data_IF_685094800886
#
_entry.id   IF_685094800886
#
_cell.length_a   1.000
_cell.length_b   1.000
_cell.length_c   1.000
_cell.angle_alpha   90.00
_cell.angle_beta   90.00
_cell.angle_gamma   90.00
#
_symmetry.space_group_name_H-M   'P 1'
#
loop_
_entity.id
_entity.type
_entity.pdbx_description
1 polymer ?
#
# COMPACT_ATOMS: atom_id res chain seq x y z
N UNK A 1 -3.37 -15.39 -8.84
CA UNK A 1 -2.67 -15.41 -10.27
C UNK A 1 -4.37 -14.66 -10.89
N UNK A 2 -4.23 -14.17 -11.91
CA UNK A 2 -5.55 -13.54 -12.74
C UNK A 2 -5.61 -14.51 -13.65
N UNK A 3 -6.45 -15.22 -13.95
CA UNK A 3 -6.73 -16.23 -15.11
C UNK A 3 -6.70 -14.65 -16.56
N UNK A 4 -5.89 -15.44 -17.64
CA UNK A 4 -5.18 -14.60 -18.85
C UNK A 4 -4.60 -13.26 -18.81
N UNK A 5 -3.63 -13.41 -18.33
CA UNK A 5 -2.97 -12.26 -18.46
C UNK A 5 -2.26 -11.86 -19.89
N UNK A 6 -2.82 -10.33 -20.59
CA UNK A 6 -2.67 -9.88 -21.51
C UNK A 6 -1.09 -9.52 -22.03
N UNK A 7 -0.83 -9.90 -22.40
CA UNK A 7 1.04 -9.03 -22.39
C UNK A 7 1.23 -8.75 -23.81
N UNK A 8 1.48 -7.45 -24.25
CA UNK A 8 1.73 -6.99 -25.41
C UNK A 8 0.19 -7.11 -26.42
N UNK A 9 -0.66 -7.29 -25.90
CA UNK A 9 -2.08 -7.66 -26.60
C UNK A 9 -2.36 -9.45 -26.93
N UNK A 10 -1.37 -10.17 -26.53
CA UNK A 10 -1.66 -11.89 -26.31
C UNK A 10 -1.69 -12.12 -24.78
N UNK A 11 -2.44 -13.03 -24.76
CA UNK A 11 -3.02 -13.95 -23.80
C UNK A 11 -1.66 -15.05 -23.76
N UNK A 12 -0.99 -14.65 -22.45
CA UNK A 12 0.27 -16.07 -22.16
C UNK A 12 -0.12 -16.94 -21.14
N UNK A 13 0.46 -17.67 -21.71
CA UNK A 13 0.16 -19.05 -20.68
C UNK A 13 0.50 -18.76 -19.09
N UNK A 14 0.22 -19.32 -18.37
CA UNK A 14 0.36 -19.38 -16.70
C UNK A 14 2.46 -19.57 -16.38
N UNK A 15 2.58 -20.55 -17.25
CA UNK A 15 4.31 -20.94 -17.19
C UNK A 15 4.61 -20.06 -18.06
N UNK A 16 4.54 -19.46 -18.87
CA UNK A 16 4.87 -18.18 -19.65
C UNK A 16 6.60 -17.79 -19.32
N UNK A 17 7.63 -17.98 -19.41
CA UNK A 17 8.54 -17.32 -18.88
C UNK A 17 9.16 -16.32 -19.92
N UNK A 18 8.67 -14.75 -19.12
CA UNK A 18 9.70 -13.85 -20.24
C UNK A 18 10.77 -14.08 -20.83
N UNK A 19 11.42 -13.21 -21.90
CA UNK A 19 12.68 -13.60 -22.02
C UNK A 19 13.51 -12.46 -21.24
N UNK A 20 13.24 -11.63 -20.40
CA UNK A 20 13.96 -11.02 -19.68
C UNK A 20 13.41 -11.26 -18.19
N UNK A 21 13.85 -12.59 -17.55
CA UNK A 21 13.32 -12.69 -16.21
C UNK A 21 12.75 -12.00 -14.99
N UNK A 22 13.47 -10.82 -15.31
CA UNK A 22 13.31 -10.11 -14.12
C UNK A 22 12.01 -9.06 -13.85
N UNK A 23 11.11 -9.19 -15.02
CA UNK A 23 9.83 -8.35 -15.02
C UNK A 23 8.38 -9.39 -15.28
N UNK A 24 8.03 -9.82 -14.42
CA UNK A 24 7.06 -10.73 -14.67
C UNK A 24 5.55 -10.36 -13.86
N UNK A 25 4.33 -10.31 -14.23
CA UNK A 25 3.51 -10.11 -12.73
C UNK A 25 2.47 -10.59 -13.11
N UNK A 26 3.11 -12.25 -12.52
CA UNK A 26 2.34 -13.56 -12.09
C UNK A 26 2.44 -13.73 -10.88
N UNK A 27 1.52 -12.82 -10.31
CA UNK A 27 1.12 -13.25 -9.10
C UNK A 27 1.97 -13.72 -8.24
N UNK A 28 3.52 -13.13 -7.91
CA UNK A 28 4.12 -12.71 -6.95
C UNK A 28 3.37 -12.05 -5.79
N UNK A 29 4.34 -12.69 -4.64
CA UNK A 29 3.55 -12.09 -3.21
C UNK A 29 4.76 -10.68 -3.41
N UNK A 30 4.04 -9.66 -3.15
CA UNK A 30 4.83 -8.04 -2.76
C UNK A 30 4.30 -7.43 -2.11
N UNK A 31 3.06 -7.90 -0.79
CA UNK A 31 2.82 -7.21 0.39
C UNK A 31 2.62 -8.41 1.07
N UNK A 32 2.93 -8.06 2.46
CA UNK A 32 2.56 -9.03 3.33
C UNK A 32 2.47 -8.52 4.77
N UNK A 33 0.87 -8.68 5.39
CA UNK A 33 1.29 -8.24 6.46
C UNK A 33 0.31 -8.83 7.63
N UNK A 34 0.11 -8.85 8.92
CA UNK A 34 -0.28 -9.93 9.99
C UNK A 34 -1.26 -8.77 11.16
N UNK A 35 -2.10 -8.76 11.13
CA UNK A 35 -3.15 -7.90 12.45
C UNK A 35 -2.28 -8.53 13.75
N UNK A 36 -1.65 -7.68 14.49
CA UNK A 36 -1.32 -7.19 15.61
C UNK A 36 -2.46 -7.44 16.73
N UNK A 37 -3.75 -7.31 16.45
CA UNK A 37 -4.73 -7.11 16.87
C UNK A 37 -5.77 -8.50 17.02
N UNK A 38 -5.18 -9.11 16.24
CA UNK A 38 -6.32 -10.74 16.10
C UNK A 38 -5.31 -11.87 15.31
N UNK A 39 -4.66 -12.65 15.93
CA UNK A 39 -3.68 -13.53 15.64
C UNK A 39 -4.26 -14.61 14.42
N UNK A 40 -3.66 -15.08 13.47
CA UNK A 40 -3.77 -15.95 12.59
C UNK A 40 -4.02 -14.97 10.52
N UNK A 41 -4.64 -13.69 11.30
CA UNK A 41 -5.07 -12.62 10.18
C UNK A 41 -3.86 -12.21 9.60
N UNK A 42 -4.02 -12.26 8.52
CA UNK A 42 -2.79 -12.24 7.31
C UNK A 42 -3.34 -11.52 5.71
N UNK A 43 -2.81 -10.87 5.39
CA UNK A 43 -3.36 -9.70 4.51
C UNK A 43 -1.94 -9.99 3.13
N UNK A 44 -2.12 -10.46 1.89
CA UNK A 44 -1.08 -10.65 1.26
C UNK A 44 -1.66 -9.97 -0.14
N UNK A 45 -1.00 -9.23 -0.95
CA UNK A 45 -0.63 -8.55 -2.10
C UNK A 45 0.19 -9.27 -3.39
N UNK A 46 -0.47 -8.84 -4.28
CA UNK A 46 0.14 -9.54 -5.31
C UNK A 46 0.71 -8.25 -6.24
N UNK A 47 1.76 -8.70 -7.47
CA UNK A 47 2.04 -7.66 -8.31
C UNK A 47 0.92 -7.35 -9.47
N UNK A 48 0.32 -8.76 -9.74
CA UNK A 48 -0.64 -8.51 -10.60
C UNK A 48 -2.07 -8.17 -9.91
N UNK A 49 -2.15 -7.26 -8.89
CA UNK A 49 -3.20 -6.66 -8.40
C UNK A 49 -4.21 -7.48 -7.44
N UNK A 50 -3.85 -8.28 -6.76
CA UNK A 50 -5.05 -9.08 -6.07
C UNK A 50 -4.60 -8.57 -4.59
N UNK A 51 -5.60 -8.69 -4.05
CA UNK A 51 -5.10 -9.06 -2.42
C UNK A 51 -6.01 -10.15 -1.69
N UNK A 52 -5.16 -10.87 -0.91
CA UNK A 52 -5.64 -12.59 -0.61
C UNK A 52 -5.71 -12.40 0.93
N UNK A 53 -6.43 -12.43 1.70
CA UNK A 53 -7.09 -12.46 3.25
C UNK A 53 -7.09 -14.03 3.77
N UNK A 54 -6.51 -14.00 5.02
CA UNK A 54 -6.69 -15.46 5.18
C UNK A 54 -6.84 -15.16 7.18
N UNK A 55 -7.76 -15.58 7.98
CA UNK A 55 -8.30 -15.80 9.07
C UNK A 55 -8.17 -16.59 9.51
N UNK A 56 -6.91 -17.93 9.64
CA UNK A 56 -6.74 -19.31 9.99
C UNK A 56 -5.62 -19.48 9.53
N UNK A 57 -3.94 -18.55 9.93
CA UNK A 57 -2.65 -18.64 9.79
C UNK A 57 -2.44 -19.29 8.38
N UNK A 58 -3.15 -18.99 7.06
CA UNK A 58 -2.95 -19.19 5.79
C UNK A 58 -3.51 -21.07 5.35
N UNK A 59 -4.61 -21.69 6.56
CA UNK A 59 -4.77 -22.18 6.08
C UNK A 59 -5.83 -22.48 4.73
N UNK A 60 -6.25 -21.32 4.87
CA UNK A 60 -7.67 -21.31 3.77
C UNK A 60 -7.33 -19.48 3.09
N UNK A 61 -7.67 -19.02 2.13
CA UNK A 61 -6.92 -17.74 1.60
C UNK A 61 -8.51 -17.33 0.89
N UNK A 62 -8.86 -16.20 1.36
CA UNK A 62 -10.11 -15.16 -0.02
C UNK A 62 -9.65 -14.59 -0.60
N UNK A 63 -9.89 -14.44 -2.13
CA UNK A 63 -9.16 -13.65 -2.90
C UNK A 63 -10.22 -12.96 -3.18
N UNK A 64 -9.68 -11.02 -3.45
CA UNK A 64 -10.26 -10.15 -3.71
C UNK A 64 -9.53 -9.24 -5.10
N UNK A 65 -9.98 -9.56 -6.21
CA UNK A 65 -9.70 -8.69 -7.29
C UNK A 65 -10.29 -7.68 -8.09
N UNK A 66 -11.32 -6.57 -7.25
CA UNK A 66 -12.10 -6.16 -7.74
C UNK A 66 -11.85 -4.73 -6.57
N UNK A 67 -11.16 -3.87 -7.02
CA UNK A 67 -11.36 -2.28 -6.52
C UNK A 67 -12.04 -1.17 -6.91
N UNK A 68 -12.91 -0.48 -6.36
CA UNK A 68 -13.53 0.32 -7.36
C UNK A 68 -12.49 1.50 -7.60
N UNK A 69 -12.33 1.81 -8.82
CA UNK A 69 -11.60 3.18 -9.31
C UNK A 69 -10.13 2.80 -9.51
N UNK A 70 -9.42 1.33 -9.05
CA UNK A 70 -8.46 1.23 -9.18
C UNK A 70 -8.04 0.36 -10.41
N UNK A 71 -7.69 0.75 -11.57
CA UNK A 71 -7.30 -0.51 -12.57
C UNK A 71 -6.22 -1.68 -12.14
N UNK A 72 -7.43 -2.47 -13.62
CA UNK A 72 -6.81 -4.22 -13.62
C UNK A 72 -5.71 -4.60 -13.20
N UNK A 73 -4.91 -4.93 -13.06
CA UNK A 73 -3.73 -5.44 -12.55
C UNK A 73 -2.37 -4.42 -12.43
N UNK A 74 -3.12 -3.91 -11.14
CA UNK A 74 -2.67 -2.68 -10.59
C UNK A 74 -1.66 -3.12 -9.22
N UNK A 75 -0.34 -3.08 -9.25
CA UNK A 75 0.68 -3.54 -8.45
C UNK A 75 -0.11 -3.29 -6.71
N UNK A 76 -0.05 -4.06 -5.99
CA UNK A 76 -0.29 -3.98 -4.34
C UNK A 76 1.08 -3.66 -4.00
N UNK A 77 1.21 -2.20 -3.68
CA UNK A 77 2.55 -1.99 -2.98
C UNK A 77 3.12 -2.02 -1.57
N UNK A 78 1.92 -1.77 -0.94
CA UNK A 78 1.79 -2.04 0.48
C UNK A 78 0.64 -2.64 0.95
N UNK A 79 0.26 -3.17 1.85
CA UNK A 79 -0.92 -3.41 2.72
C UNK A 79 -0.14 -3.63 4.71
N UNK A 80 -1.45 -2.63 5.09
CA UNK A 80 -0.90 -2.54 6.52
C UNK A 80 -2.77 -2.53 7.07
N UNK A 81 -2.63 -3.74 8.02
CA UNK A 81 -3.60 -3.81 9.15
C UNK A 81 -2.94 -2.93 9.85
N UNK A 82 -4.70 -3.03 10.54
CA UNK A 82 -4.71 -1.20 11.69
C UNK A 82 -4.18 -2.06 13.34
N UNK A 83 -4.11 -0.73 13.58
CA UNK A 83 -3.31 -0.98 14.90
C UNK A 83 -3.89 -0.85 16.18
N UNK A 84 -5.48 -0.20 15.85
CA UNK A 84 -6.78 0.07 16.48
C UNK A 84 -7.96 -0.70 16.43
N UNK A 85 -8.20 -1.49 15.09
CA UNK A 85 -9.38 -2.06 14.72
C UNK A 85 -8.87 -3.44 14.19
N UNK A 86 -8.97 -4.44 14.54
CA UNK A 86 -8.72 -6.29 14.01
C UNK A 86 -9.81 -5.91 12.75
N UNK A 87 -10.82 -5.39 12.00
CA UNK A 87 -11.12 -5.11 10.72
C UNK A 87 -10.88 -4.44 9.98
N UNK A 88 -10.05 -3.53 10.07
CA UNK A 88 -9.55 -2.49 9.23
C UNK A 88 -8.21 -2.94 8.46
N UNK A 89 -7.68 -2.73 7.68
CA UNK A 89 -6.65 -2.48 6.62
C UNK A 89 -6.59 -1.51 5.25
N UNK A 90 -5.22 -1.20 5.20
CA UNK A 90 -5.23 -0.39 4.38
C UNK A 90 -4.28 -0.75 2.99
N UNK A 91 -4.24 -0.68 2.26
CA UNK A 91 -3.99 -1.08 0.78
C UNK A 91 -3.53 0.00 -0.30
N UNK A 92 -2.59 0.18 -0.50
CA UNK A 92 -1.36 0.69 -1.50
C UNK A 92 -1.21 0.51 -2.78
N UNK A 93 -1.92 0.92 -4.19
CA UNK A 93 -1.87 0.15 -4.92
C UNK A 93 -0.74 0.69 -5.98
N UNK A 94 -0.09 0.59 -6.93
CA UNK A 94 0.70 1.79 -8.13
C UNK A 94 0.96 1.09 -9.40
N UNK A 95 0.75 2.05 -9.88
CA UNK A 95 0.57 1.47 -11.43
C UNK A 95 1.39 2.49 -12.65
N UNK A 96 2.72 2.39 -11.86
CA UNK A 96 3.25 3.46 -12.73
C UNK A 96 4.24 3.11 -13.99
N UNK A 97 3.75 1.22 -13.67
CA UNK A 97 4.54 0.84 -15.00
C UNK A 97 3.91 0.62 -16.44
N UNK A 98 2.74 1.66 -16.30
CA UNK A 98 1.71 1.54 -17.02
C UNK A 98 1.49 3.01 -17.31
N UNK A 99 2.46 3.54 -17.14
CA UNK A 99 2.44 5.27 -16.58
C UNK A 99 1.48 6.05 -16.68
N UNK A 100 0.74 5.09 -15.42
CA UNK A 100 -0.35 5.60 -14.49
C UNK A 100 0.45 6.02 -13.45
N UNK A 101 0.42 7.84 -12.87
CA UNK A 101 1.46 7.92 -11.91
C UNK A 101 -0.09 8.66 -10.45
N UNK A 102 -1.14 7.87 -11.07
CA UNK A 102 -2.56 8.52 -9.84
C UNK A 102 -2.11 7.99 -8.65
N UNK A 103 -2.06 8.77 -7.29
CA UNK A 103 -2.41 7.80 -6.08
C UNK A 103 -3.79 7.13 -5.86
N UNK A 104 -3.63 5.87 -5.78
CA UNK A 104 -4.18 4.95 -5.01
C UNK A 104 -4.19 4.00 -3.72
N UNK A 105 -5.33 4.84 -2.80
CA UNK A 105 -4.72 4.07 -1.58
C UNK A 105 -6.40 3.87 -1.15
N UNK A 106 -6.42 2.86 -0.65
CA UNK A 106 -7.85 2.20 -0.21
C UNK A 106 -7.54 1.72 1.19
N UNK A 107 -9.11 2.25 2.00
CA UNK A 107 -9.30 1.57 3.21
C UNK A 107 -10.11 0.37 3.41
N UNK A 108 -10.47 -0.37 3.79
CA UNK A 108 -11.49 -1.67 4.39
C UNK A 108 -11.62 -1.71 5.73
N UNK A 109 -13.00 -1.68 6.27
CA UNK A 109 -12.96 -1.70 8.22
C UNK A 109 -13.93 -2.82 7.50
N UNK A 110 -13.81 -3.96 7.09
CA UNK A 110 -14.55 -5.58 7.24
C UNK A 110 -13.46 -6.85 6.02
N UNK A 111 -12.44 -6.61 6.73
CA UNK A 111 -10.85 -7.30 6.47
C UNK A 111 -11.15 -7.70 4.76
N UNK A 112 -11.16 -6.12 4.23
CA UNK A 112 -10.86 -6.76 3.06
C UNK A 112 -11.83 -6.82 2.01
N UNK A 113 -13.34 -6.95 2.66
CA UNK A 113 -14.34 -7.79 1.61
C UNK A 113 -14.96 -6.55 1.09
N UNK A 114 -14.82 -5.29 1.93
CA UNK A 114 -15.31 -4.19 0.56
C UNK A 114 -14.32 -2.93 0.67
N UNK A 115 -13.98 -1.89 0.19
CA UNK A 115 -12.84 -0.97 -0.40
C UNK A 115 -13.09 0.29 -0.38
N UNK A 116 -13.05 1.40 0.84
CA UNK A 116 -13.38 2.88 0.33
C UNK A 116 -11.52 3.35 -0.24
N UNK A 117 -11.52 4.60 -1.07
CA UNK A 117 -10.82 5.42 -1.66
C UNK A 117 -10.66 6.24 -0.37
N UNK A 118 -9.41 6.82 0.02
CA UNK A 118 -8.83 7.55 1.16
C UNK A 118 -7.87 8.74 0.28
N UNK A 119 -7.77 9.01 -0.78
CA UNK A 119 -6.86 9.64 -1.32
C UNK A 119 -7.05 10.80 -1.28
N UNK A 120 -8.84 11.60 -1.36
CA UNK A 120 -9.14 12.77 -0.86
C UNK A 120 -8.34 14.05 -1.74
N UNK A 121 -7.88 14.73 -1.12
CA UNK A 121 -7.24 15.86 -1.72
C UNK A 121 -5.89 15.97 -1.86
N UNK A 122 -4.76 14.40 -1.56
CA UNK A 122 -3.71 13.66 -2.03
C UNK A 122 -3.62 14.59 -3.69
N UNK A 123 -2.12 15.05 -4.27
CA UNK A 123 -2.07 15.64 -6.01
C UNK A 123 -2.56 14.32 -6.57
N UNK A 124 -3.31 14.55 -7.91
CA UNK A 124 -3.81 14.08 -8.94
C UNK A 124 -2.85 13.06 -9.68
N UNK A 125 -1.26 13.77 -9.77
CA UNK A 125 -0.10 13.39 -9.89
C UNK A 125 0.83 13.05 -8.74
N UNK A 126 1.41 11.94 -8.59
CA UNK A 126 2.22 11.64 -7.84
C UNK A 126 1.85 9.65 -7.02
N UNK A 127 2.25 8.88 -7.14
CA UNK A 127 1.87 7.41 -6.96
C UNK A 127 2.44 7.39 -5.48
N UNK A 128 1.48 6.82 -4.45
CA UNK A 128 1.49 6.50 -3.27
C UNK A 128 2.10 5.17 -3.19
N UNK A 129 3.10 5.15 -1.84
CA UNK A 129 4.37 3.89 -1.80
C UNK A 129 3.59 3.16 -0.88
N UNK A 130 3.61 3.90 0.15
CA UNK A 130 3.65 3.70 1.51
C UNK A 130 2.54 3.96 2.14
N UNK A 131 1.95 3.59 3.65
CA UNK A 131 1.16 3.99 4.66
C UNK A 131 1.74 3.71 5.57
N UNK A 132 1.72 4.32 7.03
CA UNK A 132 1.54 4.03 8.34
C UNK A 132 0.92 4.74 8.65
N UNK A 133 -0.09 3.71 10.41
CA UNK A 133 -1.43 4.38 10.90
C UNK A 133 -0.19 4.21 12.40
N UNK A 134 -0.54 5.97 12.83
CA UNK A 134 0.10 6.10 14.36
C UNK A 134 -0.68 5.13 15.30
N UNK A 135 0.28 4.56 16.19
CA UNK A 135 0.30 3.44 17.05
C UNK A 135 -0.66 4.62 18.32
N UNK A 136 -1.23 5.38 18.94
CA UNK A 136 -1.88 6.12 19.29
C UNK A 136 -3.25 6.64 19.00
N UNK A 137 -3.23 7.25 17.76
CA UNK A 137 -4.47 7.83 17.67
C UNK A 137 -4.63 7.25 15.71
N UNK A 138 -5.87 6.26 16.16
CA UNK A 138 -6.55 6.07 14.94
C UNK A 138 -6.77 6.84 13.49
N UNK A 139 -6.86 7.93 13.91
CA UNK A 139 -6.63 8.78 12.96
C UNK A 139 -5.60 9.70 12.24
N UNK A 140 -4.55 9.49 12.94
CA UNK A 140 -3.61 10.14 12.45
C UNK A 140 -2.77 9.16 11.52
N UNK A 141 -2.54 9.11 10.10
CA UNK A 141 -2.06 8.72 8.89
C UNK A 141 -0.78 9.11 8.31
N UNK A 142 -0.04 8.75 7.59
CA UNK A 142 1.09 9.32 6.92
C UNK A 142 0.95 8.30 5.42
N UNK A 143 1.53 8.93 4.73
CA UNK A 143 1.77 8.57 3.44
C UNK A 143 3.04 8.92 2.57
N UNK A 144 3.81 8.07 2.12
CA UNK A 144 4.91 8.16 1.66
C UNK A 144 4.61 8.04 0.03
N UNK A 145 5.04 9.26 -0.69
CA UNK A 145 4.55 9.54 -2.15
C UNK A 145 5.78 10.06 -2.80
N UNK A 146 5.74 10.05 -4.34
CA UNK A 146 6.54 10.43 -5.37
C UNK A 146 7.12 11.90 -4.84
N UNK A 147 6.07 12.73 -4.18
CA UNK A 147 6.86 14.23 -4.15
C UNK A 147 6.87 14.50 -2.35
N UNK A 148 6.86 13.43 -1.49
CA UNK A 148 7.62 13.48 0.00
C UNK A 148 5.96 12.67 0.46
N UNK A 149 5.54 13.17 2.18
CA UNK A 149 5.27 12.40 2.87
C UNK A 149 4.12 13.77 2.99
N UNK A 150 2.74 12.99 2.96
CA UNK A 150 1.60 13.61 3.40
C UNK A 150 0.79 12.89 5.10
N UNK A 151 0.20 13.56 5.76
CA UNK A 151 -0.47 12.93 6.86
C UNK A 151 -1.73 13.84 6.79
N UNK A 152 -2.33 13.33 7.67
CA UNK A 152 -4.03 13.09 8.20
C UNK A 152 -4.26 12.69 9.50
N UNK A 153 -4.83 13.88 9.62
CA UNK A 153 -5.65 13.65 11.51
C UNK A 153 -6.94 13.18 11.60
N UNK A 154 -7.82 12.82 10.11
CA UNK A 154 -8.99 12.52 10.25
C UNK A 154 -9.30 11.38 9.47
N UNK A 155 -8.34 10.34 9.05
CA UNK A 155 -8.00 8.92 8.81
C UNK A 155 -9.18 9.23 7.05
N UNK A 156 -7.64 10.06 6.58
CA UNK A 156 -7.59 10.63 5.17
C UNK A 156 -8.58 11.18 4.65
N UNK A 157 -9.28 11.79 5.15
CA UNK A 157 -10.67 12.78 4.52
C UNK A 157 -9.81 14.37 4.24
N UNK A 158 -8.25 14.69 4.87
CA UNK A 158 -7.97 15.44 3.86
C UNK A 158 -6.32 15.41 4.77
N UNK A 159 -5.72 15.67 3.41
CA UNK A 159 -3.92 15.32 3.30
C UNK A 159 -3.10 16.48 3.88
N UNK A 160 -2.37 16.66 4.50
CA UNK A 160 -1.41 18.10 4.69
C UNK A 160 0.02 17.66 4.64
N UNK A 161 0.41 18.22 3.28
CA UNK A 161 2.03 18.04 3.38
C UNK A 161 2.85 18.00 4.49
N UNK A 162 3.78 17.00 4.64
CA UNK A 162 5.02 17.44 5.11
C UNK A 162 6.11 18.32 4.83
N UNK A 163 6.32 19.11 5.10
CA UNK A 163 7.56 19.75 4.13
C UNK A 163 8.51 20.49 5.04
N UNK A 164 8.21 20.16 6.89
CA UNK A 164 9.67 20.89 7.28
C UNK A 164 10.71 20.01 7.06
N UNK A 165 11.76 20.47 6.67
CA UNK A 165 13.09 19.87 6.67
C UNK A 165 13.13 19.07 5.62
N UNK A 166 12.34 18.65 5.01
CA UNK A 166 12.08 17.22 3.76
C UNK A 166 12.49 17.55 2.77
N UNK A 167 12.98 17.44 1.53
CA UNK A 167 13.31 17.85 0.11
C UNK A 167 11.74 17.12 -0.82
N UNK A 168 11.55 17.70 -1.79
CA UNK A 168 10.69 17.34 -3.00
C UNK A 168 11.36 15.95 -3.23
N UNK A 169 11.10 14.58 -2.66
CA UNK A 169 11.98 13.35 -2.93
C UNK A 169 10.85 12.43 -2.67
N UNK A 170 10.87 11.42 -3.56
CA UNK A 170 9.98 10.07 -3.37
C UNK A 170 10.26 9.53 -1.79
N UNK A 171 9.66 9.39 -1.29
CA UNK A 171 9.26 8.37 0.10
C UNK A 171 8.80 7.04 -0.29
N UNK A 172 9.79 6.10 -0.19
CA UNK A 172 8.81 4.57 -0.66
C UNK A 172 9.03 3.54 0.58
N UNK A 173 8.85 4.22 1.41
CA UNK A 173 8.82 3.37 2.77
C UNK A 173 8.74 3.95 4.26
N UNK A 174 8.02 4.07 5.13
CA UNK A 174 7.71 4.63 6.44
C UNK A 174 7.32 3.84 7.28
N UNK A 175 8.04 3.86 8.26
CA UNK A 175 7.88 3.38 10.12
C UNK A 175 7.87 4.03 10.75
N UNK A 176 7.31 3.80 12.07
CA UNK A 176 7.43 4.57 13.23
C UNK A 176 7.63 4.00 14.14
N UNK A 177 8.80 4.32 15.12
CA UNK A 177 9.29 4.00 16.15
C UNK A 177 8.84 4.19 17.09
N UNK A 178 7.62 3.40 17.62
CA UNK A 178 6.46 3.47 19.00
C UNK A 178 7.29 4.13 19.94
N UNK A 179 8.22 3.37 20.30
CA UNK A 179 8.87 3.76 21.92
C UNK A 179 9.30 4.92 21.99
N UNK A 180 9.81 5.65 21.27
CA UNK A 180 10.33 7.50 21.44
C UNK A 180 9.11 8.70 20.22
N UNK A 181 8.45 7.78 19.83
CA UNK A 181 7.57 8.43 18.86
C UNK A 181 8.28 9.08 17.19
N UNK A 182 9.03 8.14 16.85
CA UNK A 182 9.87 9.04 15.51
C UNK A 182 9.09 8.11 14.34
N UNK A 183 9.13 9.27 13.76
CA UNK A 183 8.81 8.77 12.03
C UNK A 183 10.37 8.73 11.08
N UNK A 184 10.61 7.98 10.59
CA UNK A 184 11.20 6.89 9.46
C UNK A 184 10.93 6.88 8.69
N UNK A 185 11.52 7.94 7.87
CA UNK A 185 11.58 8.26 6.10
C UNK A 185 12.36 7.24 5.32
N UNK A 186 12.33 6.49 4.29
CA UNK A 186 13.08 5.89 3.64
C UNK A 186 12.74 6.60 2.00
N UNK A 187 13.95 7.22 1.31
CA UNK A 187 13.50 7.74 0.85
C UNK A 187 14.43 7.30 -0.68
N UNK A 188 13.88 7.80 -1.70
CA UNK A 188 14.81 7.57 -3.22
C UNK A 188 15.90 7.95 -3.21
N UNK A 189 17.04 7.87 -2.95
CA UNK A 189 18.10 8.07 -3.40
C UNK A 189 19.04 9.58 -2.65
N UNK A 190 18.23 9.28 -1.83
CA UNK A 190 18.56 10.17 -0.14
C UNK A 190 18.74 9.79 1.14
N UNK A 191 18.85 8.97 1.13
CA UNK A 191 18.76 7.90 2.47
C UNK A 191 17.92 8.38 3.15
N UNK A 192 17.75 7.93 4.63
CA UNK A 192 16.61 8.15 5.41
C UNK A 192 16.30 9.73 6.41
N UNK A 193 15.37 9.40 6.35
CA UNK A 193 15.01 11.04 7.37
C UNK A 193 14.17 10.54 8.64
N UNK A 194 15.02 10.99 9.58
CA UNK A 194 13.91 10.86 10.99
C UNK A 194 13.29 11.99 11.94
N UNK A 195 12.27 12.02 11.75
CA UNK A 195 11.38 13.39 12.34
C UNK A 195 11.75 12.72 13.72
N UNK A 196 12.03 13.26 15.56
CA UNK A 196 11.93 12.97 16.36
C UNK A 196 10.70 13.78 16.89
N UNK A 197 10.26 12.53 17.63
CA UNK A 197 8.91 13.20 18.45
C UNK A 197 7.85 13.76 17.50
N UNK A 198 7.30 13.36 16.61
CA UNK A 198 6.73 14.11 15.84
C UNK A 198 4.76 14.49 16.05
N UNK A 199 4.46 13.57 17.38
CA UNK A 199 2.96 13.48 18.07
C UNK A 199 3.40 14.54 18.81
#
# INVERSE_FOLDING_TARGET
MRNQLKVMGRIQSSDAVMKNKSTTMYGNIVALDESILKEDLLYVGTDDGLIHVSDNAGANWTKYDNFKGIPENTYVNSLVASKHNSDRVYAVFNNHKKGDFSPYLMVSNDRGKTWTSIVSNLPKRGSVYDIAEDHQDENLLFVGTEFGVFFTYNSGKEWKQLKNGLPTIAVRDIEIQERENDLVLATFGRSFYVLDNYS
#
